data_IF_269742827104
#
_entry.id   IF_269742827104
#
_cell.length_a   1.000
_cell.length_b   1.000
_cell.length_c   1.000
_cell.angle_alpha   90.00
_cell.angle_beta   90.00
_cell.angle_gamma   90.00
#
_symmetry.space_group_name_H-M   'P 1'
#
loop_
_entity.id
_entity.type
_entity.pdbx_description
1 polymer ?
#
# COMPACT_ATOMS: atom_id res chain seq x y z
N UNK A 1 35.72 3.77 -18.50
CA UNK A 1 35.38 5.13 -17.62
C UNK A 1 37.02 5.14 -17.03
N UNK A 2 37.42 6.38 -17.15
CA UNK A 2 38.14 7.41 -16.69
C UNK A 2 37.91 8.05 -15.43
N UNK A 3 38.30 8.13 -14.20
CA UNK A 3 37.60 9.33 -12.78
C UNK A 3 39.16 9.76 -13.03
N UNK A 4 38.72 11.14 -12.38
CA UNK A 4 40.05 12.27 -12.56
C UNK A 4 39.65 12.61 -10.71
N UNK A 5 41.03 12.99 -9.99
CA UNK A 5 40.49 13.77 -8.62
C UNK A 5 41.39 13.28 -7.63
N UNK A 6 41.10 13.23 -6.61
CA UNK A 6 41.68 12.68 -5.38
C UNK A 6 41.96 11.42 -5.55
N UNK A 7 41.46 10.54 -6.43
CA UNK A 7 42.26 9.24 -6.56
C UNK A 7 41.78 8.81 -8.67
N UNK A 8 42.93 8.55 -8.91
CA UNK A 8 42.89 8.68 -10.08
C UNK A 8 42.78 6.76 -10.76
N UNK A 9 41.73 6.41 -11.24
CA UNK A 9 41.56 5.09 -11.89
C UNK A 9 40.56 4.90 -13.19
N UNK A 10 41.02 4.02 -13.86
CA UNK A 10 40.23 3.05 -14.58
C UNK A 10 39.12 2.05 -14.73
N UNK A 11 38.13 2.10 -14.79
CA UNK A 11 37.07 0.58 -14.46
C UNK A 11 36.91 0.57 -15.93
N UNK A 12 36.00 -0.71 -16.48
CA UNK A 12 35.65 -1.21 -16.88
C UNK A 12 34.50 -1.95 -16.07
N UNK A 13 32.94 -2.00 -16.23
CA UNK A 13 31.90 -2.42 -15.09
C UNK A 13 31.08 -3.32 -16.02
N UNK A 14 30.42 -4.22 -16.13
CA UNK A 14 29.74 -4.86 -17.09
C UNK A 14 28.61 -5.88 -16.18
N UNK A 15 27.42 -5.60 -16.53
CA UNK A 15 26.27 -6.10 -15.99
C UNK A 15 25.85 -7.46 -16.91
N UNK A 16 26.52 -8.70 -16.31
CA UNK A 16 25.64 -9.63 -16.81
C UNK A 16 24.24 -10.18 -17.53
N UNK A 17 24.21 -10.84 -18.27
CA UNK A 17 22.73 -10.91 -18.81
C UNK A 17 21.87 -12.04 -18.01
N UNK A 18 22.04 -12.35 -17.45
CA UNK A 18 21.59 -13.35 -16.46
C UNK A 18 22.10 -13.31 -15.14
N UNK A 19 21.23 -13.72 -13.68
CA UNK A 19 21.87 -13.64 -12.95
C UNK A 19 22.70 -15.13 -12.22
N UNK A 20 23.80 -14.56 -11.62
CA UNK A 20 24.86 -15.71 -11.62
C UNK A 20 24.14 -16.10 -10.91
N UNK A 21 24.54 -17.72 -10.81
CA UNK A 21 24.37 -18.90 -10.12
C UNK A 21 24.45 -18.57 -8.73
N UNK A 22 25.78 -18.89 -8.45
CA UNK A 22 25.85 -18.64 -6.63
C UNK A 22 25.06 -16.96 -5.87
N UNK A 23 24.55 -16.47 -6.91
CA UNK A 23 23.95 -15.26 -6.47
C UNK A 23 22.38 -15.40 -6.60
N UNK A 24 21.98 -16.66 -7.77
CA UNK A 24 20.44 -17.24 -7.14
C UNK A 24 20.51 -18.00 -6.06
N UNK A 25 21.57 -18.67 -5.46
CA UNK A 25 21.54 -19.54 -4.54
C UNK A 25 21.22 -18.30 -2.73
N UNK A 26 22.28 -17.54 -3.39
CA UNK A 26 22.29 -16.91 -1.85
C UNK A 26 22.67 -15.03 -2.50
N UNK A 27 21.88 -14.73 -2.20
CA UNK A 27 21.81 -12.99 -2.93
C UNK A 27 22.92 -12.27 -2.69
N UNK A 28 23.72 -12.37 -1.26
CA UNK A 28 24.62 -11.79 -1.22
C UNK A 28 25.79 -12.89 -0.78
N UNK A 29 26.21 -13.61 -1.69
CA UNK A 29 27.39 -14.39 -1.38
C UNK A 29 28.66 -13.95 -1.61
N UNK A 30 29.59 -13.96 -0.14
CA UNK A 30 30.50 -13.37 -0.10
C UNK A 30 31.67 -13.78 -1.11
N UNK A 31 31.55 -15.23 -1.55
CA UNK A 31 32.46 -15.58 -2.59
C UNK A 31 32.47 -15.37 -3.80
N UNK A 32 30.89 -14.65 -4.57
CA UNK A 32 30.70 -13.63 -5.76
C UNK A 32 31.93 -12.88 -5.85
N UNK A 33 32.74 -12.96 -6.64
CA UNK A 33 33.96 -12.46 -7.38
C UNK A 33 33.38 -11.61 -8.15
N UNK A 34 32.83 -10.43 -7.93
CA UNK A 34 32.57 -9.54 -8.90
C UNK A 34 33.41 -8.49 -9.60
N UNK A 35 34.38 -8.07 -9.24
CA UNK A 35 35.77 -7.00 -9.82
C UNK A 35 36.86 -7.20 -9.39
N UNK A 36 37.77 -6.93 -10.32
CA UNK A 36 39.05 -7.41 -10.19
C UNK A 36 39.99 -5.75 -9.62
N UNK A 37 40.92 -6.19 -8.73
CA UNK A 37 41.49 -4.68 -8.61
C UNK A 37 42.95 -5.16 -8.83
N UNK A 38 43.30 -4.00 -9.87
CA UNK A 38 44.62 -4.03 -10.01
C UNK A 38 45.38 -2.69 -9.78
N UNK A 39 46.78 -2.83 -9.64
CA UNK A 39 47.68 -1.37 -9.26
C UNK A 39 48.51 -1.27 -10.19
N UNK A 40 48.50 -0.22 -11.43
CA UNK A 40 49.35 -0.16 -12.26
C UNK A 40 50.04 -1.43 -12.90
N UNK A 41 48.38 -1.95 -13.51
CA UNK A 41 48.23 -3.31 -14.41
C UNK A 41 48.91 -4.61 -13.53
N UNK A 42 49.37 -4.23 -12.57
CA UNK A 42 49.91 -6.03 -11.81
C UNK A 42 48.10 -6.40 -11.31
N UNK A 43 47.96 -7.56 -11.10
CA UNK A 43 46.70 -7.92 -9.89
C UNK A 43 47.04 -7.91 -8.94
N UNK A 44 46.28 -7.39 -8.16
CA UNK A 44 46.03 -7.39 -6.33
C UNK A 44 45.54 -8.55 -6.00
N UNK A 45 44.07 -8.51 -5.89
CA UNK A 45 42.77 -9.65 -5.79
C UNK A 45 41.73 -9.31 -6.26
N UNK A 46 40.66 -10.20 -6.33
CA UNK A 46 39.86 -10.62 -6.57
C UNK A 46 38.52 -10.67 -5.54
N UNK A 47 38.75 -10.61 -4.30
CA UNK A 47 38.30 -10.12 -3.14
C UNK A 47 38.15 -8.91 -3.32
N UNK A 48 38.15 -7.79 -3.98
CA UNK A 48 37.15 -6.42 -3.55
C UNK A 48 35.95 -6.47 -2.85
N UNK A 49 35.61 -7.40 -2.06
CA UNK A 49 34.23 -7.59 -1.34
C UNK A 49 34.11 -6.31 -0.39
N UNK A 50 34.82 -5.89 0.13
CA UNK A 50 34.62 -4.55 1.34
C UNK A 50 34.61 -3.08 0.79
N UNK A 51 34.78 -3.61 -0.85
CA UNK A 51 34.48 -2.16 -1.55
C UNK A 51 33.46 -1.91 -2.14
N UNK A 52 32.63 -3.09 -3.17
CA UNK A 52 31.86 -2.66 -3.84
C UNK A 52 30.23 -3.11 -2.82
N UNK A 53 29.37 -1.91 -2.84
CA UNK A 53 28.35 -2.38 -1.80
C UNK A 53 27.48 -3.21 -2.43
N UNK A 54 27.32 -3.91 -1.12
CA UNK A 54 26.68 -5.52 -1.29
C UNK A 54 25.52 -5.93 -2.66
N UNK A 55 24.82 -4.63 -2.45
CA UNK A 55 23.78 -4.50 -3.66
C UNK A 55 24.18 -4.35 -5.23
N UNK A 56 25.24 -4.40 -5.14
CA UNK A 56 26.21 -3.80 -6.81
C UNK A 56 27.13 -5.37 -6.37
N UNK A 57 26.92 -6.56 -5.97
CA UNK A 57 27.61 -7.88 -5.77
C UNK A 57 27.94 -8.61 -7.14
N UNK A 58 26.43 -8.58 -7.89
CA UNK A 58 26.26 -8.58 -9.14
C UNK A 58 27.23 -8.39 -10.48
N UNK A 59 27.80 -6.76 -10.40
CA UNK A 59 28.53 -6.13 -11.46
C UNK A 59 29.92 -6.85 -11.30
N UNK A 60 30.26 -7.08 -12.91
CA UNK A 60 31.37 -7.48 -13.08
C UNK A 60 32.38 -6.61 -13.64
N UNK A 61 33.79 -6.95 -13.18
CA UNK A 61 34.41 -6.24 -13.91
C UNK A 61 36.18 -5.89 -13.79
N UNK A 62 36.77 -4.55 -14.01
CA UNK A 62 37.97 -4.50 -13.92
C UNK A 62 38.65 -3.32 -13.03
N UNK A 63 38.87 -3.17 -11.77
CA UNK A 63 39.47 -1.30 -11.28
C UNK A 63 41.12 -1.32 -11.42
N UNK A 64 41.55 -0.36 -12.27
CA UNK A 64 43.12 -0.30 -12.21
C UNK A 64 43.27 1.32 -11.58
N UNK A 65 44.35 1.23 -10.50
CA UNK A 65 44.79 2.32 -10.14
C UNK A 65 46.34 2.78 -10.04
N UNK A 66 46.86 4.05 -10.39
CA UNK A 66 48.38 4.14 -10.59
C UNK A 66 48.65 4.56 -9.13
N UNK A 67 47.60 4.99 -8.43
CA UNK A 67 48.13 5.64 -6.63
C UNK A 67 47.67 4.94 -5.86
N UNK A 68 47.25 3.73 -5.83
CA UNK A 68 47.05 2.99 -4.61
C UNK A 68 47.97 2.29 -3.97
N UNK A 69 48.03 2.80 -2.54
CA UNK A 69 49.38 2.34 -1.51
C UNK A 69 48.93 0.27 -1.30
N UNK A 70 50.04 -0.13 -1.80
CA UNK A 70 50.18 -1.38 -1.38
C UNK A 70 50.90 -1.57 -0.44
N UNK A 71 50.80 -2.92 0.40
CA UNK A 71 51.52 -2.94 2.07
C UNK A 71 52.66 -4.44 1.67
N UNK A 72 53.59 -4.19 1.82
CA UNK A 72 54.95 -5.21 1.89
C UNK A 72 54.70 -6.38 1.05
N UNK A 73 53.51 -6.90 1.85
CA UNK A 73 52.90 -8.13 1.59
C UNK A 73 52.21 -7.91 0.19
N UNK A 74 51.84 -6.78 -0.62
CA UNK A 74 50.88 -7.09 -1.32
C UNK A 74 49.36 -7.52 -1.69
N UNK A 75 49.04 -7.08 -0.11
CA UNK A 75 47.41 -7.64 0.40
C UNK A 75 46.95 -5.94 0.85
N UNK A 76 45.98 -5.89 0.69
CA UNK A 76 45.05 -4.69 0.88
C UNK A 76 45.36 -3.87 2.57
N UNK A 77 46.02 -2.85 2.59
CA UNK A 77 45.84 -2.63 3.57
C UNK A 77 44.48 -1.73 3.89
N UNK A 78 43.75 -2.27 4.78
CA UNK A 78 42.72 -2.20 5.91
C UNK A 78 42.13 -0.44 5.29
N UNK A 79 40.60 -0.55 5.30
CA UNK A 79 39.88 1.01 5.04
C UNK A 79 39.96 1.89 4.99
N UNK A 80 40.79 1.85 3.54
CA UNK A 80 41.84 3.77 3.08
C UNK A 80 40.27 4.10 2.46
N UNK A 81 40.68 5.56 2.94
CA UNK A 81 39.89 6.57 2.73
C UNK A 81 39.56 6.44 0.52
N UNK A 82 40.89 6.15 -0.11
CA UNK A 82 41.18 5.98 -1.33
C UNK A 82 40.06 4.95 -1.63
N UNK A 83 40.27 3.89 -1.20
CA UNK A 83 39.07 2.87 -1.52
C UNK A 83 37.69 3.17 -1.75
N UNK A 84 37.02 4.01 -0.15
CA UNK A 84 35.53 4.35 -0.33
C UNK A 84 35.45 5.33 -1.12
N UNK A 85 36.05 6.20 -1.50
CA UNK A 85 36.04 7.01 -2.99
C UNK A 85 35.68 6.58 -4.44
N UNK A 86 36.71 5.54 -4.81
CA UNK A 86 36.64 4.30 -5.99
C UNK A 86 35.15 3.48 -5.58
N UNK A 87 34.62 3.39 -4.37
CA UNK A 87 33.94 2.57 -3.81
C UNK A 87 32.36 3.51 -4.41
N UNK A 88 32.31 4.70 -4.32
CA UNK A 88 31.02 5.78 -4.39
C UNK A 88 31.05 5.89 -5.90
N UNK A 89 32.13 6.18 -6.54
CA UNK A 89 32.64 6.58 -7.79
C UNK A 89 32.02 5.52 -8.83
N UNK A 90 32.31 3.86 -8.55
CA UNK A 90 31.74 2.71 -8.84
C UNK A 90 30.38 2.65 -8.73
N UNK A 91 29.68 2.94 -7.77
CA UNK A 91 28.19 3.03 -7.43
C UNK A 91 27.33 3.60 -8.53
N UNK A 92 28.02 4.90 -8.37
CA UNK A 92 27.16 6.02 -8.84
C UNK A 92 27.48 5.99 -10.24
N UNK A 93 28.34 5.29 -10.95
CA UNK A 93 28.70 5.10 -12.17
C UNK A 93 27.51 3.58 -12.80
N UNK A 94 27.46 2.88 -12.02
CA UNK A 94 26.88 1.33 -12.15
C UNK A 94 25.55 1.89 -12.10
N UNK A 95 25.00 2.87 -11.10
CA UNK A 95 23.33 3.47 -11.33
C UNK A 95 23.08 4.56 -12.64
N UNK A 96 24.18 4.95 -13.04
CA UNK A 96 24.12 5.96 -14.58
C UNK A 96 24.04 4.81 -15.50
N UNK A 97 24.94 3.53 -15.45
CA UNK A 97 24.53 2.73 -16.77
C UNK A 97 23.10 1.91 -16.71
N UNK A 98 22.81 2.01 -15.31
CA UNK A 98 21.06 1.00 -15.22
C UNK A 98 20.28 2.20 -15.74
N UNK A 99 20.17 3.64 -15.50
CA UNK A 99 19.57 4.30 -16.30
C UNK A 99 19.29 4.53 -17.65
N UNK A 100 20.64 4.51 -18.26
CA UNK A 100 20.68 4.60 -19.55
C UNK A 100 19.86 3.55 -20.18
N UNK A 101 20.49 2.52 -19.60
CA UNK A 101 19.48 0.91 -20.01
C UNK A 101 18.34 1.06 -19.99
N UNK A 102 17.89 2.02 -18.86
CA UNK A 102 16.24 2.24 -18.79
C UNK A 102 15.80 2.90 -19.71
N UNK A 103 16.04 4.27 -19.46
CA UNK A 103 16.19 4.92 -20.87
C UNK A 103 15.82 4.13 -22.45
N UNK A 104 17.05 3.45 -22.92
CA UNK A 104 16.76 2.06 -23.78
C UNK A 104 15.83 1.29 -24.07
N UNK A 105 15.38 1.22 -22.78
CA UNK A 105 13.90 -0.17 -22.87
C UNK A 105 14.40 -0.90 -23.43
N UNK A 106 13.40 -1.43 -24.00
CA UNK A 106 12.93 -2.81 -24.14
C UNK A 106 13.33 -4.13 -23.76
N UNK A 107 13.44 -5.06 -24.64
CA UNK A 107 13.86 -7.14 -23.77
C UNK A 107 15.23 -6.71 -22.86
N UNK A 108 16.32 -6.14 -23.32
CA UNK A 108 17.11 -5.24 -22.22
C UNK A 108 16.69 -5.52 -21.28
N UNK A 109 16.33 -4.32 -20.94
CA UNK A 109 15.91 -3.39 -19.33
C UNK A 109 14.99 -4.38 -19.03
N UNK A 110 13.91 -4.98 -19.82
CA UNK A 110 12.96 -6.52 -19.21
C UNK A 110 13.52 -7.11 -18.37
N UNK A 111 15.13 -8.52 -18.89
CA UNK A 111 15.55 -8.70 -18.52
C UNK A 111 16.39 -8.61 -17.38
N UNK A 112 17.23 -7.27 -17.43
CA UNK A 112 18.05 -6.56 -16.10
C UNK A 112 16.87 -6.65 -15.12
N UNK A 113 15.55 -5.75 -15.35
CA UNK A 113 14.83 -5.88 -14.02
C UNK A 113 14.48 -7.16 -13.76
N UNK A 114 13.82 -8.42 -14.34
CA UNK A 114 13.76 -9.71 -13.90
C UNK A 114 14.87 -9.98 -13.03
N UNK A 115 16.34 -10.19 -13.06
CA UNK A 115 17.26 -10.40 -12.80
C UNK A 115 17.89 -9.72 -11.59
N UNK A 116 17.34 -8.56 -11.56
CA UNK A 116 18.53 -7.57 -10.75
C UNK A 116 17.74 -6.53 -9.78
N UNK A 117 16.36 -6.54 -9.96
CA UNK A 117 15.30 -5.44 -9.86
C UNK A 117 15.23 -5.69 -8.31
N UNK A 118 14.98 -6.72 -7.25
CA UNK A 118 15.83 -7.07 -6.01
C UNK A 118 17.15 -6.50 -5.36
N UNK A 119 18.29 -6.44 -6.36
CA UNK A 119 19.44 -5.42 -5.60
C UNK A 119 18.94 -4.29 -5.66
N UNK A 120 18.20 -3.76 -6.78
CA UNK A 120 17.99 -2.24 -7.18
C UNK A 120 17.46 -2.20 -5.65
N UNK A 121 15.88 -2.78 -5.16
CA UNK A 121 15.49 -2.25 -3.75
C UNK A 121 16.47 -1.93 -3.04
N UNK A 122 17.36 -3.05 -2.67
CA UNK A 122 17.83 -3.35 -1.60
C UNK A 122 19.26 -1.86 -1.43
N UNK A 123 19.58 -1.68 -2.97
CA UNK A 123 20.32 -0.45 -3.03
C UNK A 123 19.57 0.70 -2.45
N UNK A 124 18.51 0.83 -2.98
CA UNK A 124 17.48 2.10 -2.75
C UNK A 124 17.46 2.18 -1.29
N UNK A 125 17.19 1.50 -0.23
CA UNK A 125 17.13 1.03 1.44
C UNK A 125 18.33 1.36 2.06
N UNK A 126 19.77 0.57 1.37
CA UNK A 126 21.06 0.70 1.85
C UNK A 126 21.84 1.84 1.74
N UNK A 127 21.48 2.42 0.31
CA UNK A 127 22.58 3.51 -0.18
C UNK A 127 22.32 4.27 -0.14
N UNK A 128 22.23 5.62 0.71
CA UNK A 128 21.87 7.08 0.91
C UNK A 128 21.93 7.90 0.25
N UNK A 129 23.51 7.88 -0.37
CA UNK A 129 23.94 8.63 -1.33
C UNK A 129 22.74 8.63 -2.94
N UNK A 130 22.90 7.42 -3.03
CA UNK A 130 22.44 6.79 -4.57
C UNK A 130 20.33 6.88 -4.30
N UNK A 131 20.29 6.89 -3.35
CA UNK A 131 18.67 6.37 -3.00
C UNK A 131 17.86 6.72 -3.85
N UNK A 132 17.61 8.26 -4.23
CA UNK A 132 16.54 9.05 -5.08
C UNK A 132 16.92 8.47 -6.26
N UNK A 133 18.01 7.88 -6.97
CA UNK A 133 18.58 7.81 -8.12
C UNK A 133 18.38 6.28 -8.31
N UNK A 134 18.48 5.71 -7.40
CA UNK A 134 18.40 3.97 -7.62
C UNK A 134 16.53 3.39 -7.29
N UNK A 135 15.58 4.42 -6.31
CA UNK A 135 14.52 4.38 -6.44
C UNK A 135 13.47 4.85 -7.52
N UNK A 136 13.80 5.55 -8.50
CA UNK A 136 13.85 6.37 -9.92
C UNK A 136 13.90 5.19 -10.84
N UNK A 137 14.42 4.02 -10.59
CA UNK A 137 14.85 2.47 -11.20
C UNK A 137 13.30 1.34 -10.87
N UNK A 138 13.42 1.89 -9.52
CA UNK A 138 12.03 0.62 -9.09
C UNK A 138 10.84 0.76 -9.58
N UNK A 139 9.81 -0.47 -9.81
CA UNK A 139 9.06 -0.61 -10.82
C UNK A 139 7.70 -1.39 -9.81
N UNK A 140 6.41 -0.95 -9.73
CA UNK A 140 5.30 -1.67 -8.98
C UNK A 140 4.07 -1.44 -10.02
N UNK A 141 3.06 -2.30 -9.34
CA UNK A 141 1.85 -2.23 -9.83
C UNK A 141 1.40 -0.58 -9.02
N UNK A 142 0.16 -0.12 -9.70
CA UNK A 142 -0.39 0.92 -9.06
C UNK A 142 -2.18 0.86 -9.05
N UNK A 143 -2.92 0.92 -8.50
CA UNK A 143 -4.34 1.67 -8.92
C UNK A 143 -4.42 1.67 -10.42
N UNK A 144 -4.05 2.59 -10.60
CA UNK A 144 -3.75 3.10 -12.47
C UNK A 144 -3.41 2.20 -13.34
N UNK A 145 -2.45 1.53 -12.78
CA UNK A 145 -2.04 0.48 -13.62
C UNK A 145 -2.22 -1.02 -13.57
N UNK A 146 -3.01 -1.29 -13.75
CA UNK A 146 -3.44 -3.00 -13.57
C UNK A 146 -2.69 -3.73 -14.44
N UNK A 147 -2.55 -3.73 -15.49
CA UNK A 147 -1.88 -4.94 -16.46
C UNK A 147 -0.61 -4.71 -15.95
N UNK A 148 0.73 -3.69 -16.43
CA UNK A 148 1.75 -3.41 -16.44
C UNK A 148 2.45 -2.78 -14.97
N UNK A 149 3.81 -3.10 -14.79
CA UNK A 149 3.97 -2.02 -14.07
C UNK A 149 3.96 -0.71 -14.30
N UNK A 150 4.50 0.32 -13.61
CA UNK A 150 5.04 1.73 -13.45
C UNK A 150 6.33 1.94 -12.66
N UNK A 151 6.79 3.26 -13.01
CA UNK A 151 7.95 3.49 -11.70
C UNK A 151 7.56 5.09 -11.05
N UNK A 152 8.20 5.37 -9.88
CA UNK A 152 7.58 6.79 -10.06
C UNK A 152 7.35 7.89 -10.57
N UNK A 153 8.35 8.22 -11.62
CA UNK A 153 7.97 8.63 -12.39
C UNK A 153 7.02 9.22 -12.79
N UNK A 154 6.04 8.11 -13.62
CA UNK A 154 5.13 8.08 -14.46
C UNK A 154 4.31 8.28 -12.75
N UNK A 155 4.30 7.61 -11.87
CA UNK A 155 3.06 7.82 -10.85
C UNK A 155 2.80 9.29 -10.86
N UNK A 156 4.01 10.57 -10.34
CA UNK A 156 4.25 12.21 -10.52
C UNK A 156 3.58 12.13 -11.31
N UNK A 157 3.62 11.62 -12.77
CA UNK A 157 2.95 12.54 -13.92
C UNK A 157 1.82 12.29 -13.83
N UNK A 158 0.82 11.46 -13.45
CA UNK A 158 -0.23 11.23 -13.80
C UNK A 158 -0.92 11.58 -12.25
N UNK A 159 -0.10 11.87 -11.06
CA UNK A 159 -0.53 12.80 -10.10
C UNK A 159 -0.70 14.21 -10.29
N UNK A 160 0.37 14.59 -11.54
CA UNK A 160 0.10 16.08 -11.81
C UNK A 160 -1.04 16.26 -13.12
N UNK A 161 -1.03 15.43 -13.76
CA UNK A 161 -2.16 15.21 -14.79
C UNK A 161 -3.73 15.71 -14.22
N UNK A 162 -4.19 14.47 -13.24
CA UNK A 162 -4.86 14.69 -12.49
C UNK A 162 -4.92 15.99 -11.57
N UNK A 163 -4.16 16.66 -10.83
CA UNK A 163 -4.55 17.73 -10.29
C UNK A 163 -4.53 19.21 -11.09
N UNK A 164 -3.90 18.74 -12.50
CA UNK A 164 -4.32 20.00 -13.39
C UNK A 164 -6.01 19.59 -13.98
N UNK A 165 -6.21 18.26 -14.17
CA UNK A 165 -7.76 18.25 -13.87
C UNK A 165 -8.86 19.15 -13.07
N UNK A 166 -7.97 18.61 -11.68
CA UNK A 166 -8.63 19.14 -10.29
C UNK A 166 -8.91 20.98 -10.87
N UNK A 167 -7.63 21.66 -10.83
CA UNK A 167 -7.75 22.73 -11.06
C UNK A 167 -8.33 23.77 -12.10
N UNK A 168 -8.86 22.90 -13.38
CA UNK A 168 -10.01 23.26 -14.64
C UNK A 168 -11.35 23.13 -13.96
N UNK A 169 -11.39 22.42 -13.23
CA UNK A 169 -12.61 22.16 -12.36
C UNK A 169 -13.56 20.55 -13.29
N UNK A 170 -12.20 19.77 -13.67
CA UNK A 170 -12.72 18.75 -13.99
C UNK A 170 -13.37 17.89 -13.03
N UNK A 171 -14.55 17.30 -12.98
CA UNK A 171 -15.01 16.33 -12.37
C UNK A 171 -15.08 15.93 -10.79
N UNK A 172 -15.53 17.43 -9.97
CA UNK A 172 -15.77 17.52 -8.87
C UNK A 172 -17.08 17.09 -8.11
N UNK A 173 -17.51 16.16 -8.60
CA UNK A 173 -18.85 15.87 -7.80
C UNK A 173 -18.44 15.25 -6.42
N UNK A 174 -19.47 15.94 -5.60
CA UNK A 174 -19.19 15.72 -4.64
C UNK A 174 -19.49 14.94 -3.73
N UNK A 175 -20.32 13.60 -4.46
CA UNK A 175 -20.99 12.34 -4.15
C UNK A 175 -20.07 11.10 -4.19
N UNK A 176 -20.10 10.15 -3.39
CA UNK A 176 -19.17 9.06 -3.74
C UNK A 176 -20.23 7.59 -4.10
N UNK A 177 -19.66 7.05 -4.17
CA UNK A 177 -20.70 5.59 -5.31
C UNK A 177 -21.61 5.50 -3.60
N UNK A 178 -21.28 5.28 -2.39
CA UNK A 178 -21.82 5.18 -0.86
C UNK A 178 -23.25 6.31 -0.46
N UNK A 179 -22.99 7.26 -1.33
CA UNK A 179 -24.26 8.56 -0.88
C UNK A 179 -23.31 9.64 -0.16
N UNK A 180 -22.21 9.35 0.45
CA UNK A 180 -21.39 10.41 1.83
C UNK A 180 -20.55 11.08 0.27
N UNK A 181 -20.45 12.44 0.82
CA UNK A 181 -20.28 13.86 0.36
C UNK A 181 -18.28 13.66 0.54
N UNK A 182 -18.14 13.62 -0.60
CA UNK A 182 -16.42 13.45 -0.68
C UNK A 182 -16.09 14.86 -1.41
N UNK A 183 -15.11 15.73 -1.31
CA UNK A 183 -14.70 16.52 -2.04
C UNK A 183 -13.00 16.09 -2.82
N UNK A 184 -13.45 16.37 -3.85
CA UNK A 184 -12.34 15.66 -4.37
C UNK A 184 -11.08 16.64 -3.83
N UNK A 185 -10.09 16.36 -4.14
CA UNK A 185 -8.88 17.31 -3.10
C UNK A 185 -7.65 16.80 -4.16
N UNK A 186 -6.51 17.76 -4.20
CA UNK A 186 -4.98 17.67 -4.85
C UNK A 186 -4.52 16.41 -4.22
N UNK A 187 -3.59 15.41 -4.78
CA UNK A 187 -2.69 14.35 -4.63
C UNK A 187 -1.18 14.89 -4.29
N UNK A 188 -0.85 15.26 -3.32
CA UNK A 188 0.53 16.24 -2.86
C UNK A 188 1.56 14.82 -2.31
N UNK A 189 1.41 13.65 -2.41
CA UNK A 189 2.50 13.00 -1.91
C UNK A 189 2.09 11.79 -2.96
N UNK A 190 3.15 10.64 -2.34
CA UNK A 190 3.24 9.24 -3.11
C UNK A 190 2.54 8.30 -2.55
N UNK A 191 1.37 7.50 -2.41
CA UNK A 191 0.83 6.78 -1.56
C UNK A 191 0.77 5.31 -2.05
N UNK A 192 1.05 4.34 -0.72
CA UNK A 192 1.18 2.73 -0.96
C UNK A 192 0.23 2.44 -0.33
N UNK A 193 0.54 0.79 -0.75
CA UNK A 193 -0.34 -0.27 0.44
C UNK A 193 0.78 -1.30 -0.09
N UNK A 194 0.99 -1.59 1.18
CA UNK A 194 1.69 -3.08 1.38
C UNK A 194 0.81 -3.96 2.02
N UNK A 195 0.71 -5.05 1.25
CA UNK A 195 -0.52 -6.82 1.22
C UNK A 195 0.76 -7.50 0.55
N UNK A 196 0.06 -8.85 1.23
CA UNK A 196 0.87 -10.24 0.85
C UNK A 196 0.90 -10.52 -0.71
N UNK A 197 -0.06 -10.14 -1.54
CA UNK A 197 -0.09 -10.20 -2.76
C UNK A 197 -1.03 -9.39 -3.22
N UNK A 198 -1.21 -8.75 -4.87
CA UNK A 198 -1.34 -8.08 -5.66
C UNK A 198 -3.07 -7.89 -5.18
N UNK A 199 -3.49 -9.25 -5.38
CA UNK A 199 -4.86 -9.57 -5.30
C UNK A 199 -5.87 -8.62 -4.10
N UNK A 200 -5.12 -8.89 -2.63
CA UNK A 200 -4.78 -9.01 -1.15
C UNK A 200 -4.75 -7.13 -1.72
N UNK A 201 -4.33 -6.69 -1.86
CA UNK A 201 -3.75 -5.37 -2.07
C UNK A 201 -5.19 -4.47 -2.93
N UNK A 202 -5.75 -5.02 -3.93
CA UNK A 202 -6.75 -4.69 -4.85
C UNK A 202 -8.00 -4.52 -3.98
N UNK A 203 -7.98 -5.95 -3.18
CA UNK A 203 -8.96 -6.35 -2.65
C UNK A 203 -9.18 -5.66 -1.04
N UNK A 204 -8.15 -4.49 -0.57
CA UNK A 204 -8.18 -4.28 1.12
C UNK A 204 -9.08 -2.55 0.64
N UNK A 205 -9.81 -2.92 2.32
CA UNK A 205 -10.71 -1.65 2.72
C UNK A 205 -9.87 -0.32 2.34
N UNK A 206 -8.64 -0.71 3.28
CA UNK A 206 -7.87 0.81 3.08
C UNK A 206 -7.75 1.47 1.78
N UNK A 207 -7.91 1.15 0.46
CA UNK A 207 -8.18 1.62 -0.91
C UNK A 207 -9.36 2.58 -1.07
N UNK A 208 -10.17 2.29 0.05
CA UNK A 208 -11.60 2.86 -0.41
C UNK A 208 -11.76 4.50 -0.42
N UNK A 209 -11.27 4.91 0.71
CA UNK A 209 -11.00 6.72 0.72
C UNK A 209 -10.16 6.96 -0.76
N UNK A 210 -8.62 6.46 -0.72
CA UNK A 210 -8.02 6.40 -2.16
C UNK A 210 -8.84 6.82 -3.65
N UNK A 211 -9.30 5.44 -3.78
CA UNK A 211 -10.29 5.55 -4.87
C UNK A 211 -11.31 6.59 -4.34
N UNK A 212 -12.17 6.50 -3.74
CA UNK A 212 -13.39 7.82 -3.33
C UNK A 212 -12.81 9.55 -4.19
N UNK A 213 -11.77 9.63 -3.51
CA UNK A 213 -11.25 10.37 -3.92
C UNK A 213 -9.58 10.79 -5.33
N UNK A 214 -10.09 9.76 -5.62
CA UNK A 214 -9.53 9.26 -7.50
C UNK A 214 -7.79 9.27 -7.35
N UNK A 215 -6.85 9.10 -6.10
CA UNK A 215 -5.94 9.06 -5.82
C UNK A 215 -5.35 7.41 -6.97
N UNK A 216 -4.12 7.86 -6.75
CA UNK A 216 -3.42 6.50 -7.57
C UNK A 216 -2.63 6.26 -6.19
N UNK A 217 -2.73 4.65 -6.27
CA UNK A 217 -2.04 3.99 -4.89
C UNK A 217 -0.87 2.62 -5.42
N UNK A 218 0.05 3.03 -4.95
CA UNK A 218 1.52 1.59 -5.48
C UNK A 218 1.31 0.53 -4.66
N UNK A 219 1.10 -0.42 -5.01
CA UNK A 219 1.46 -1.97 -4.57
C UNK A 219 2.72 -2.38 -4.38
N UNK A 220 2.96 -2.10 -3.12
CA UNK A 220 3.99 -3.44 -2.48
C UNK A 220 3.40 -4.90 -2.15
N UNK A 221 3.91 -5.86 -2.55
CA UNK A 221 3.30 -7.09 -2.79
C UNK A 221 4.57 -8.32 -2.30
N UNK A 222 5.82 -7.72 -2.09
CA UNK A 222 6.97 -8.16 -1.30
C UNK A 222 7.80 -7.95 -0.39
N UNK A 223 7.90 -8.72 0.79
CA UNK A 223 8.95 -7.50 1.61
C UNK A 223 9.52 -7.03 1.87
N UNK A 224 10.41 -7.11 0.16
CA UNK A 224 11.57 -6.18 0.22
C UNK A 224 10.56 -4.91 -0.43
N UNK A 225 9.45 -4.86 -1.02
CA UNK A 225 8.82 -3.53 -1.50
C UNK A 225 8.44 -2.54 -0.51
N UNK A 226 8.11 -3.51 1.12
CA UNK A 226 8.03 -2.78 2.00
C UNK A 226 8.80 -1.91 2.82
N UNK A 227 9.68 -2.58 3.10
CA UNK A 227 11.35 -1.92 3.12
C UNK A 227 11.53 -0.74 2.25
N UNK A 228 11.75 -1.12 0.89
CA UNK A 228 12.02 0.03 0.51
C UNK A 228 11.00 1.28 0.42
N UNK A 229 9.99 1.10 0.61
CA UNK A 229 8.51 1.89 0.61
C UNK A 229 9.26 3.09 1.50
N UNK A 230 8.88 2.00 2.71
CA UNK A 230 9.43 2.50 4.33
C UNK A 230 10.61 3.53 4.32
N UNK A 231 11.50 3.00 3.33
CA UNK A 231 12.70 3.77 3.42
C UNK A 231 12.39 5.07 2.45
N UNK A 232 11.66 4.93 1.88
CA UNK A 232 11.29 6.12 1.38
C UNK A 232 10.21 7.21 2.05
N UNK A 233 9.08 6.58 3.03
CA UNK A 233 8.86 7.53 3.67
C UNK A 233 9.42 8.02 5.12
N UNK A 234 10.72 7.71 5.17
CA UNK A 234 11.53 8.62 5.98
C UNK A 234 12.68 9.80 5.35
N UNK A 235 12.65 9.27 4.34
CA UNK A 235 13.83 10.15 3.77
C UNK A 235 13.07 10.99 2.49
N UNK A 236 11.58 10.37 1.93
CA UNK A 236 10.55 11.36 1.09
C UNK A 236 11.29 10.67 -0.23
N UNK A 237 10.56 11.50 -1.64
CA UNK A 237 11.52 10.93 -3.13
C UNK A 237 11.04 12.34 -3.61
N UNK A 238 12.00 13.03 -3.88
CA UNK A 238 12.06 14.36 -4.66
C UNK A 238 11.01 15.90 -3.72
N UNK A 239 11.25 15.79 -2.82
CA UNK A 239 10.56 16.25 -1.48
C UNK A 239 8.71 15.70 -1.58
N UNK A 240 8.82 14.96 -2.15
CA UNK A 240 7.23 14.13 -1.92
C UNK A 240 7.09 13.55 -0.65
N UNK A 241 6.31 13.47 0.39
CA UNK A 241 5.88 12.34 1.28
C UNK A 241 5.83 11.23 0.41
N UNK A 242 6.30 10.52 1.31
CA UNK A 242 5.84 8.65 0.58
C UNK A 242 5.36 7.69 1.94
N UNK A 243 3.27 7.67 1.53
CA UNK A 243 2.54 7.27 3.09
C UNK A 243 2.11 6.25 2.63
N UNK A 244 2.03 5.19 3.76
CA UNK A 244 1.44 4.17 3.75
C UNK A 244 0.18 4.24 4.11
N UNK A 245 -0.70 3.82 2.98
CA UNK A 245 -2.35 3.82 3.22
C UNK A 245 -3.06 3.29 4.22
N UNK A 246 -1.98 2.06 5.13
CA UNK A 246 -2.37 1.12 5.99
C UNK A 246 -2.38 1.71 7.22
N UNK A 247 -1.71 2.96 7.58
CA UNK A 247 -1.32 3.55 8.68
C UNK A 247 -2.96 4.19 9.39
N UNK A 248 -2.62 4.30 10.95
CA UNK A 248 -3.74 4.86 11.63
C UNK A 248 -3.72 6.97 11.03
N UNK A 249 -4.36 7.24 11.46
CA UNK A 249 -4.77 8.68 11.17
C UNK A 249 -3.80 9.20 9.90
N UNK A 250 -4.43 8.43 8.46
CA UNK A 250 -4.33 8.91 7.05
C UNK A 250 -4.58 9.94 6.68
N UNK A 251 -4.16 10.78 6.91
CA UNK A 251 -3.64 12.64 5.86
C UNK A 251 -3.62 12.30 5.01
N UNK A 252 -4.83 12.65 3.88
CA UNK A 252 -4.78 12.60 2.67
C UNK A 252 -5.16 14.06 2.22
N UNK A 253 -4.08 14.53 1.34
CA UNK A 253 -4.45 15.48 0.36
C UNK A 253 -4.40 16.68 0.61
N UNK A 254 -3.52 17.08 1.96
CA UNK A 254 -3.22 18.73 2.07
C UNK A 254 -4.17 18.45 3.40
N UNK A 255 -4.72 17.85 4.27
CA UNK A 255 -5.33 18.14 5.55
C UNK A 255 -3.91 18.61 6.77
N UNK A 256 -3.93 19.48 6.88
CA UNK A 256 -3.47 20.60 7.73
C UNK A 256 -3.35 19.80 9.20
N UNK A 257 -2.23 18.95 9.52
CA UNK A 257 -2.11 19.05 11.48
C UNK A 257 -1.95 20.29 11.97
N UNK A 258 -2.63 20.27 13.02
CA UNK A 258 -2.57 21.22 14.18
C UNK A 258 -1.01 21.34 14.91
N UNK A 259 -0.12 21.78 13.76
CA UNK A 259 1.56 21.06 14.09
C UNK A 259 2.13 20.91 13.16
N UNK A 260 2.88 22.23 12.24
CA UNK A 260 3.80 22.66 11.55
C UNK A 260 3.89 24.08 11.78
N UNK A 261 4.19 25.33 12.12
CA UNK A 261 4.54 26.64 11.92
C UNK A 261 5.24 26.30 10.66
N UNK A 262 5.31 27.38 9.64
CA UNK A 262 6.24 27.49 8.79
C UNK A 262 6.18 28.35 7.15
N UNK A 263 5.95 29.38 7.47
CA UNK A 263 6.03 30.58 6.10
C UNK A 263 4.78 31.15 5.12
N UNK A 264 4.29 31.91 5.38
CA UNK A 264 3.75 32.59 4.25
C UNK A 264 4.41 33.10 3.29
N UNK A 265 4.48 32.50 2.03
CA UNK A 265 4.82 33.55 1.09
C UNK A 265 3.57 34.10 0.74
N UNK A 266 3.78 35.42 0.57
CA UNK A 266 3.04 36.36 -0.32
C UNK A 266 3.43 36.52 -1.94
N UNK A 267 2.23 36.38 -2.62
CA UNK A 267 1.97 36.91 -3.85
C UNK A 267 0.72 36.89 -4.64
N UNK A 268 0.13 37.42 -5.39
CA UNK A 268 0.34 38.33 -5.62
C UNK A 268 -1.42 38.56 -6.06
N UNK A 269 -2.46 39.89 -6.08
CA UNK A 269 -3.27 40.15 -6.68
C UNK A 269 -3.27 40.02 -8.29
N UNK A 270 -4.45 39.32 -9.08
CA UNK A 270 -4.82 39.52 -10.72
C UNK A 270 -5.87 39.41 -10.92
N UNK A 271 -7.23 39.55 -10.50
CA UNK A 271 -8.64 39.85 -11.22
C UNK A 271 -8.48 39.58 -12.28
N UNK A 272 -9.59 38.36 -12.79
CA UNK A 272 -9.89 38.95 -14.67
C UNK A 272 -11.77 37.71 -13.73
N UNK A 273 -12.55 38.47 -14.40
CA UNK A 273 -13.81 37.78 -13.97
C UNK A 273 -14.68 37.50 -15.08
N UNK A 274 -14.91 35.84 -15.30
CA UNK A 274 -16.07 35.14 -15.85
C UNK A 274 -16.17 33.70 -15.45
N UNK A 275 -17.39 33.31 -15.61
CA UNK A 275 -18.10 32.48 -15.60
C UNK A 275 -18.06 30.94 -15.13
N UNK A 276 -18.63 30.90 -13.91
CA UNK A 276 -18.94 29.87 -13.11
C UNK A 276 -18.22 28.80 -12.11
N UNK A 277 -17.92 28.79 -11.41
CA UNK A 277 -17.01 27.54 -10.35
C UNK A 277 -18.53 27.14 -9.42
N UNK A 278 -18.72 26.74 -8.67
CA UNK A 278 -18.90 26.13 -7.23
C UNK A 278 -18.10 27.24 -6.35
N UNK A 279 -17.84 27.90 -5.66
CA UNK A 279 -16.47 28.53 -5.41
C UNK A 279 -16.24 28.04 -4.47
N UNK A 280 -14.63 28.06 -4.42
CA UNK A 280 -13.99 27.26 -3.18
C UNK A 280 -13.97 27.39 -1.65
N UNK A 281 -14.87 28.95 -1.33
CA UNK A 281 -15.43 28.57 -0.24
C UNK A 281 -16.84 27.60 0.27
N UNK A 282 -17.65 27.48 -0.88
CA UNK A 282 -18.80 26.75 -0.67
C UNK A 282 -18.06 25.18 -0.78
N UNK A 283 -16.85 24.70 -1.22
CA UNK A 283 -16.30 23.17 -0.93
C UNK A 283 -15.67 23.24 0.45
N UNK A 284 -15.06 24.32 0.62
CA UNK A 284 -13.92 24.74 2.07
C UNK A 284 -15.49 24.34 2.85
N UNK A 285 -16.76 25.10 2.77
CA UNK A 285 -17.73 24.59 3.93
C UNK A 285 -18.60 23.44 4.12
N UNK A 286 -18.73 22.78 2.85
CA UNK A 286 -18.65 21.62 2.67
C UNK A 286 -17.75 20.35 3.13
N UNK A 287 -16.70 20.47 3.12
CA UNK A 287 -15.30 20.08 3.84
C UNK A 287 -15.79 20.20 5.42
N UNK A 288 -16.10 21.07 5.50
CA UNK A 288 -15.74 21.49 7.31
C UNK A 288 -17.43 20.76 7.73
N UNK A 289 -18.14 20.74 6.66
CA UNK A 289 -19.54 20.33 7.62
C UNK A 289 -19.43 18.47 7.65
N UNK A 290 -18.70 17.73 6.26
CA UNK A 290 -18.39 16.51 6.23
C UNK A 290 -17.11 16.09 7.95
N UNK A 291 -16.19 17.33 8.29
CA UNK A 291 -15.27 17.20 9.27
C UNK A 291 -16.28 16.81 10.81
N UNK A 292 -17.09 17.82 10.31
CA UNK A 292 -18.01 17.59 11.97
C UNK A 292 -19.05 16.56 12.41
N UNK A 293 -19.38 16.33 11.10
CA UNK A 293 -20.22 14.88 11.37
C UNK A 293 -19.39 13.83 11.45
N UNK A 294 -18.08 13.25 11.34
CA UNK A 294 -17.60 12.57 11.94
C UNK A 294 -17.11 12.77 13.46
N UNK A 295 -16.96 14.35 13.56
CA UNK A 295 -16.60 14.23 14.99
C UNK A 295 -17.74 13.85 15.89
N UNK A 296 -19.06 14.40 15.07
CA UNK A 296 -19.64 14.05 16.13
C UNK A 296 -20.48 12.62 16.31
N UNK A 297 -20.01 11.45 15.03
CA UNK A 297 -20.19 9.91 14.97
C UNK A 297 -19.11 9.65 15.92
N UNK A 298 -17.48 9.91 16.15
CA UNK A 298 -16.48 9.48 17.60
C UNK A 298 -17.71 9.92 18.60
N UNK A 299 -17.78 10.83 19.16
CA UNK A 299 -18.69 11.19 20.09
C UNK A 299 -19.80 10.50 20.55
N UNK A 300 -20.61 10.45 19.22
CA UNK A 300 -21.73 9.56 19.32
C UNK A 300 -21.59 7.74 19.75
N UNK A 301 -20.73 6.90 19.09
CA UNK A 301 -20.08 6.16 18.95
C UNK A 301 -18.66 5.22 19.83
N UNK A 302 -18.34 6.44 20.87
CA UNK A 302 -17.70 6.34 21.78
C UNK A 302 -17.84 5.49 22.67
N UNK A 303 -18.69 4.74 23.51
CA UNK A 303 -19.04 3.79 24.39
C UNK A 303 -18.96 2.62 23.68
N UNK A 304 -19.05 2.73 22.27
CA UNK A 304 -19.19 1.37 21.61
C UNK A 304 -17.83 0.81 21.24
N UNK A 305 -16.48 1.92 20.92
CA UNK A 305 -15.14 1.99 20.63
C UNK A 305 -14.70 1.34 21.95
N UNK A 306 -15.11 1.98 23.23
CA UNK A 306 -14.87 1.85 24.65
C UNK A 306 -15.29 0.36 24.90
N UNK A 307 -16.47 -0.38 24.71
CA UNK A 307 -16.49 -1.51 24.88
C UNK A 307 -16.06 -2.28 24.04
N UNK A 308 -15.78 -2.27 22.77
CA UNK A 308 -15.06 -3.40 21.70
C UNK A 308 -13.76 -3.27 22.30
N UNK A 309 -12.89 -2.25 22.57
CA UNK A 309 -11.72 -2.47 23.46
C UNK A 309 -11.23 -3.33 24.31
N UNK A 310 -12.49 -3.28 25.38
CA UNK A 310 -12.68 -4.10 26.83
C UNK A 310 -12.84 -5.28 26.12
N UNK A 311 -13.59 -6.03 25.18
CA UNK A 311 -14.07 -6.81 24.45
C UNK A 311 -12.66 -7.58 23.52
N UNK A 312 -11.97 -7.16 22.78
CA UNK A 312 -10.64 -7.39 21.77
C UNK A 312 -9.66 -7.16 23.02
N UNK A 313 -9.45 -6.84 23.71
CA UNK A 313 -8.24 -6.19 25.19
C UNK A 313 -6.88 -6.64 24.38
N UNK A 314 -6.02 -7.73 24.38
CA UNK A 314 -4.86 -7.08 23.81
C UNK A 314 -4.87 -8.01 22.51
N UNK A 315 -6.35 -8.06 21.56
CA UNK A 315 -6.07 -8.24 20.10
C UNK A 315 -5.61 -6.58 19.45
N UNK A 316 -6.18 -5.50 19.82
CA UNK A 316 -5.95 -4.44 19.53
C UNK A 316 -5.67 -3.18 20.51
N UNK A 317 -4.73 -2.04 19.70
CA UNK A 317 -4.13 -1.54 20.40
C UNK A 317 -5.24 0.00 21.03
N UNK A 318 -6.18 -0.20 19.65
CA UNK A 318 -7.29 1.05 19.80
C UNK A 318 -8.04 0.54 19.01
N UNK A 319 -9.36 1.37 19.44
CA UNK A 319 -10.75 1.42 18.40
C UNK A 319 -11.30 2.77 18.42
N UNK A 320 -11.27 3.28 17.48
CA UNK A 320 -12.06 4.41 16.67
C UNK A 320 -12.79 4.16 15.60
N UNK A 321 -13.65 5.59 15.59
CA UNK A 321 -14.50 5.45 13.81
C UNK A 321 -13.72 6.15 12.78
N UNK A 322 -13.79 5.96 11.39
CA UNK A 322 -12.93 6.33 10.81
C UNK A 322 -13.96 6.86 9.47
N UNK A 323 -13.25 7.86 8.55
CA UNK A 323 -14.24 8.18 7.23
C UNK A 323 -13.56 7.62 6.22
N UNK A 324 -12.54 6.83 6.50
CA UNK A 324 -11.99 5.87 5.31
C UNK A 324 -12.77 5.08 4.60
N UNK A 325 -14.11 4.47 5.61
CA UNK A 325 -14.57 3.63 5.25
C UNK A 325 -16.18 3.88 4.54
N UNK A 326 -16.16 3.30 3.43
CA UNK A 326 -17.43 3.17 2.75
C UNK A 326 -18.30 2.05 2.60
N UNK A 327 -17.97 1.44 2.17
CA UNK A 327 -18.80 0.14 1.93
C UNK A 327 -18.16 -0.93 2.96
N UNK A 328 -16.91 -1.02 3.55
CA UNK A 328 -16.74 -1.89 4.79
C UNK A 328 -17.01 -1.51 6.28
N UNK A 329 -17.64 -2.54 6.62
CA UNK A 329 -17.81 -2.29 8.44
C UNK A 329 -16.32 -2.05 8.74
N UNK A 330 -15.24 -2.23 9.12
CA UNK A 330 -13.86 -2.19 9.59
C UNK A 330 -13.02 -2.40 9.12
N UNK A 331 -11.92 -1.93 9.52
CA UNK A 331 -10.26 -2.13 8.96
C UNK A 331 -9.46 -2.31 9.77
N UNK A 332 -8.62 -2.90 9.80
CA UNK A 332 -7.45 -3.28 10.75
C UNK A 332 -5.92 -2.23 10.30
N UNK A 333 -5.55 -1.20 10.63
CA UNK A 333 -4.49 -0.04 10.54
C UNK A 333 -3.34 -0.44 11.53
N UNK A 334 -2.07 -0.38 11.14
CA UNK A 334 -1.16 0.00 12.12
C UNK A 334 -1.12 1.32 12.75
N UNK A 335 -0.48 0.96 13.78
CA UNK A 335 -0.28 2.75 14.30
C UNK A 335 1.23 3.25 13.70
N UNK A 336 1.61 4.45 13.83
CA UNK A 336 2.17 5.46 13.20
C UNK A 336 4.21 4.65 13.35
N UNK A 337 4.44 3.87 14.11
CA UNK A 337 6.00 2.59 14.37
C UNK A 337 5.08 1.02 14.26
N UNK A 338 3.91 0.76 14.17
CA UNK A 338 3.31 -0.98 13.98
C UNK A 338 4.01 -1.24 12.54
N UNK A 339 5.02 -2.43 12.68
CA UNK A 339 4.64 -3.02 11.24
C UNK A 339 3.31 -4.16 10.58
N UNK A 340 3.87 -3.83 9.51
CA UNK A 340 2.51 -4.81 8.32
C UNK A 340 2.44 -5.61 8.75
N UNK A 341 1.19 -6.60 8.80
CA UNK A 341 1.22 -7.96 9.04
C UNK A 341 2.31 -8.74 8.10
N UNK A 342 2.50 -8.18 6.69
CA UNK A 342 3.58 -8.65 6.02
C UNK A 342 4.83 -8.61 6.38
N UNK A 343 5.21 -8.00 7.16
CA UNK A 343 6.42 -7.66 7.97
C UNK A 343 6.58 -8.37 9.58
N UNK A 344 5.59 -8.34 10.10
CA UNK A 344 5.26 -9.37 11.18
C UNK A 344 5.56 -10.91 10.86
N UNK A 345 4.75 -11.07 9.93
CA UNK A 345 5.03 -12.77 9.49
C UNK A 345 6.59 -12.89 8.97
N UNK A 346 7.13 -12.22 8.21
CA UNK A 346 8.64 -12.26 7.69
C UNK A 346 9.28 -12.31 9.14
N UNK A 347 9.24 -10.87 10.06
CA UNK A 347 10.31 -11.34 11.02
C UNK A 347 9.88 -12.31 11.72
N UNK A 348 8.78 -12.77 12.12
CA UNK A 348 8.42 -13.61 12.96
C UNK A 348 8.90 -14.99 12.52
N UNK A 349 9.06 -15.48 11.43
CA UNK A 349 9.88 -16.75 10.68
C UNK A 349 10.97 -16.46 10.60
N UNK A 350 11.87 -15.24 10.68
CA UNK A 350 13.29 -15.45 10.71
C UNK A 350 13.76 -15.14 12.06
N UNK A 351 12.88 -14.76 12.88
CA UNK A 351 13.01 -15.12 14.63
C UNK A 351 12.84 -16.44 14.84
N UNK A 352 12.60 -17.44 14.50
CA UNK A 352 12.07 -18.88 14.34
C UNK A 352 13.24 -19.31 14.07
N UNK A 353 13.70 -19.10 12.85
CA UNK A 353 15.05 -19.57 11.91
C UNK A 353 15.91 -19.31 13.10
N UNK A 354 16.07 -18.06 13.40
CA UNK A 354 17.60 -17.79 14.38
C UNK A 354 17.59 -17.96 16.07
N UNK A 355 15.81 -19.02 16.49
CA UNK A 355 16.23 -19.42 17.59
C UNK A 355 15.73 -18.02 18.92
N UNK A 356 15.45 -16.85 18.17
CA UNK A 356 15.13 -16.03 19.42
C UNK A 356 13.52 -16.02 19.53
N UNK A 357 13.06 -15.20 20.64
CA UNK A 357 11.66 -15.01 20.37
C UNK A 357 11.58 -13.95 20.31
N UNK A 358 9.91 -13.95 19.70
CA UNK A 358 9.18 -12.89 19.51
C UNK A 358 9.39 -11.70 20.24
N UNK A 359 9.21 -11.57 21.50
CA UNK A 359 9.25 -10.94 22.83
C UNK A 359 10.49 -10.15 22.80
N UNK A 360 11.49 -10.85 22.57
CA UNK A 360 12.98 -10.15 22.60
C UNK A 360 13.80 -9.17 21.75
N UNK A 361 12.69 -9.49 20.54
CA UNK A 361 13.58 -8.38 19.49
C UNK A 361 12.62 -7.42 19.07
N UNK A 362 11.66 -7.36 19.67
CA UNK A 362 10.47 -6.42 19.39
C UNK A 362 9.88 -5.61 20.54
N UNK A 363 9.82 -6.34 21.65
CA UNK A 363 9.09 -5.97 22.50
C UNK A 363 7.10 -6.45 22.59
N UNK A 364 6.38 -7.00 23.52
CA UNK A 364 4.89 -7.20 22.84
C UNK A 364 4.28 -6.00 22.29
N UNK A 365 4.35 -4.35 22.54
CA UNK A 365 3.44 -3.86 22.59
C UNK A 365 3.36 -2.74 21.39
N UNK A 366 4.17 -3.02 20.72
CA UNK A 366 4.78 -1.81 19.27
C UNK A 366 3.85 -2.61 18.01
N UNK A 367 3.22 -3.98 18.17
CA UNK A 367 2.74 -4.00 16.61
C UNK A 367 1.39 -4.86 16.63
N UNK A 368 0.20 -4.19 17.80
CA UNK A 368 -1.18 -4.45 18.17
C UNK A 368 -1.62 -3.65 16.94
N UNK A 369 -2.21 -3.88 16.19
CA UNK A 369 -3.54 -3.02 15.18
C UNK A 369 -4.71 -2.20 15.85
N UNK A 370 -4.61 -1.58 15.29
CA UNK A 370 -5.80 -0.15 15.47
C UNK A 370 -7.66 -1.07 14.62
N UNK A 371 -8.49 -1.02 15.35
CA UNK A 371 -9.61 -1.37 14.44
C UNK A 371 -10.47 0.02 14.11
N UNK A 372 -10.60 0.49 12.89
CA UNK A 372 -10.77 1.37 12.73
C UNK A 372 -13.00 1.20 12.13
N UNK A 373 -13.60 1.80 13.19
CA UNK A 373 -14.93 1.25 12.46
C UNK A 373 -15.42 2.73 11.81
N UNK A 374 -16.30 1.67 10.21
CA UNK A 374 -17.40 2.72 9.50
C UNK A 374 -18.36 3.40 10.32
N UNK A 375 -18.98 4.13 10.97
CA UNK A 375 -20.00 4.88 11.46
C UNK A 375 -21.41 4.74 10.63
N UNK A 376 -21.53 4.64 9.32
CA UNK A 376 -22.29 4.70 8.28
C UNK A 376 -22.69 2.98 8.20
N UNK A 377 -21.84 2.09 8.30
CA UNK A 377 -22.16 0.71 7.42
C UNK A 377 -23.59 0.38 8.57
N UNK A 378 -24.11 -0.76 8.44
CA UNK A 378 -25.42 -0.99 8.95
C UNK A 378 -25.34 -2.40 9.96
N UNK A 379 -24.24 -2.92 10.10
CA UNK A 379 -23.47 -3.67 10.64
C UNK A 379 -22.87 -3.12 11.92
N UNK A 380 -22.32 -2.05 12.27
CA UNK A 380 -22.16 -1.10 13.07
C UNK A 380 -22.77 -0.52 13.72
N UNK A 381 -23.96 0.14 13.24
CA UNK A 381 -25.41 0.93 13.55
C UNK A 381 -25.81 -0.42 14.51
N UNK A 382 -26.43 -1.49 14.12
CA UNK A 382 -26.41 -2.37 15.03
C UNK A 382 -25.91 -2.60 15.88
N UNK A 383 -24.66 -3.03 15.95
CA UNK A 383 -23.76 -3.22 17.11
C UNK A 383 -23.87 -2.49 18.20
N UNK A 384 -23.97 -1.04 17.48
CA UNK A 384 -24.03 0.38 18.58
C UNK A 384 -24.88 0.06 19.57
N UNK A 385 -26.77 -0.16 18.54
CA UNK A 385 -27.67 -0.47 19.06
C UNK A 385 -27.53 -1.71 19.98
N UNK A 386 -27.33 -2.98 19.58
CA UNK A 386 -27.12 -3.53 20.81
C UNK A 386 -26.50 -3.75 22.27
N UNK A 387 -24.87 -3.15 22.00
CA UNK A 387 -24.58 -2.54 23.28
C UNK A 387 -24.84 -1.50 24.10
N UNK A 388 -25.86 -0.37 23.33
CA UNK A 388 -26.48 0.61 24.30
C UNK A 388 -27.30 -0.15 24.86
N UNK A 389 -28.42 -1.00 24.46
CA UNK A 389 -29.44 -1.80 24.99
C UNK A 389 -28.87 -2.62 26.55
N UNK A 390 -27.91 -3.42 26.13
CA UNK A 390 -27.16 -4.52 26.68
C UNK A 390 -25.39 -4.71 26.68
N UNK A 391 -25.20 -4.22 27.37
CA UNK A 391 -23.00 -4.54 27.35
C UNK A 391 -22.77 -5.86 27.28
N UNK A 392 -23.75 -6.46 28.37
CA UNK A 392 -23.54 -8.24 28.65
C UNK A 392 -23.97 -8.83 27.70
N UNK A 393 -25.10 -8.52 26.25
CA UNK A 393 -25.16 -9.83 25.35
C UNK A 393 -24.25 -10.16 24.91
N UNK A 394 -24.32 -11.36 24.57
CA UNK A 394 -23.81 -12.60 24.16
C UNK A 394 -23.48 -12.81 22.67
N UNK A 395 -24.81 -12.01 22.37
CA UNK A 395 -24.85 -11.96 20.56
C UNK A 395 -24.09 -11.00 20.26
N UNK A 396 -24.13 -9.30 21.21
CA UNK A 396 -23.31 -8.63 20.57
C UNK A 396 -21.52 -8.81 20.90
N UNK A 397 -21.49 -9.31 21.97
CA UNK A 397 -19.75 -10.15 21.57
C UNK A 397 -19.64 -10.93 20.60
N UNK A 398 -20.35 -11.94 19.86
CA UNK A 398 -20.33 -12.58 18.83
C UNK A 398 -20.05 -11.98 18.20
N UNK A 399 -21.02 -10.73 16.89
CA UNK A 399 -20.81 -9.76 16.21
C UNK A 399 -19.82 -9.19 16.27
N UNK A 400 -19.07 -8.82 17.58
CA UNK A 400 -17.70 -8.16 17.48
C UNK A 400 -15.93 -8.93 17.76
N UNK A 401 -16.53 -10.11 17.61
CA UNK A 401 -15.67 -10.94 17.50
C UNK A 401 -15.47 -11.06 15.97
N UNK A 402 -16.46 -11.60 15.34
CA UNK A 402 -16.68 -11.78 14.22
C UNK A 402 -16.25 -10.80 12.89
N UNK A 403 -16.65 -9.51 13.50
CA UNK A 403 -16.27 -8.37 12.66
C UNK A 403 -14.83 -7.59 12.48
N UNK A 404 -14.04 -8.28 13.85
CA UNK A 404 -12.39 -8.18 13.82
C UNK A 404 -12.01 -9.49 13.41
N UNK A 405 -12.77 -10.44 13.14
CA UNK A 405 -12.08 -11.52 12.50
C UNK A 405 -12.03 -11.59 10.96
N UNK A 406 -13.22 -11.10 10.44
CA UNK A 406 -13.13 -9.97 9.14
C UNK A 406 -12.53 -9.15 8.75
N UNK A 407 -12.05 -8.36 9.52
CA UNK A 407 -11.07 -7.03 9.33
C UNK A 407 -9.44 -7.53 9.66
N UNK A 408 -9.39 -8.40 10.49
CA UNK A 408 -8.18 -9.36 10.75
C UNK A 408 -7.77 -10.02 9.03
N UNK A 409 -8.92 -10.78 8.59
CA UNK A 409 -8.54 -11.57 7.75
C UNK A 409 -8.05 -10.39 6.07
N UNK A 410 -8.91 -9.66 5.98
CA UNK A 410 -9.25 -8.56 5.09
C UNK A 410 -8.11 -8.18 5.14
N UNK A 411 -7.83 -7.39 6.15
CA UNK A 411 -5.91 -6.72 6.41
C UNK A 411 -5.09 -7.32 6.55
N UNK A 412 -4.98 -9.13 6.45
CA UNK A 412 -3.73 -9.98 5.96
C UNK A 412 -3.46 -10.11 7.59
N UNK A 413 -3.93 -9.71 8.71
CA UNK A 413 -3.39 -10.48 10.05
C UNK A 413 -3.91 -11.87 9.90
N UNK A 414 -2.75 -12.56 11.30
CA UNK A 414 -2.85 -13.64 11.48
C UNK A 414 -4.25 -14.28 11.82
N UNK A 415 -5.28 -15.09 12.03
CA UNK A 415 -6.55 -15.65 13.12
C UNK A 415 -5.40 -15.91 14.51
N UNK A 416 -5.86 -15.94 15.11
CA UNK A 416 -4.71 -16.43 17.05
C UNK A 416 -5.39 -17.76 16.86
N UNK A 417 -6.87 -18.20 16.32
CA UNK A 417 -7.44 -19.57 16.91
C UNK A 417 -8.28 -19.81 15.79
N UNK A 418 -8.16 -20.30 14.33
CA UNK A 418 -8.77 -20.85 13.21
C UNK A 418 -9.66 -21.66 14.13
N UNK A 419 -9.56 -22.35 14.65
CA UNK A 419 -10.78 -23.22 15.18
C UNK A 419 -12.08 -22.54 15.84
N UNK A 420 -11.61 -22.27 16.39
CA UNK A 420 -12.63 -20.57 17.06
C UNK A 420 -13.28 -19.97 16.28
N UNK A 421 -12.87 -19.81 15.00
CA UNK A 421 -13.40 -18.64 13.71
C UNK A 421 -14.06 -19.80 13.00
N UNK A 422 -13.67 -20.35 12.60
CA UNK A 422 -14.32 -21.64 12.09
C UNK A 422 -15.85 -22.24 12.78
N UNK A 423 -15.60 -22.34 13.47
CA UNK A 423 -17.11 -22.93 15.08
C UNK A 423 -18.07 -21.93 14.79
N UNK A 424 -17.48 -20.11 14.76
CA UNK A 424 -18.29 -19.08 14.55
C UNK A 424 -19.05 -19.10 13.47
N UNK A 425 -18.29 -19.41 12.19
CA UNK A 425 -18.99 -19.50 10.83
C UNK A 425 -19.67 -20.47 10.42
N UNK A 426 -19.53 -22.48 10.93
CA UNK A 426 -20.08 -23.01 11.39
C UNK A 426 -21.55 -22.80 11.95
N UNK A 427 -21.78 -21.97 13.00
CA UNK A 427 -22.29 -21.77 13.90
C UNK A 427 -24.19 -20.96 13.35
N UNK A 428 -23.28 -19.86 12.29
CA UNK A 428 -23.94 -18.51 11.89
C UNK A 428 -24.58 -19.33 9.86
N UNK A 429 -23.72 -20.22 9.60
CA UNK A 429 -24.72 -20.95 8.63
C UNK A 429 -25.41 -22.16 8.88
N UNK A 430 -25.50 -22.43 10.24
CA UNK A 430 -26.71 -22.77 10.67
C UNK A 430 -27.74 -22.13 11.24
N UNK A 431 -27.09 -20.80 11.59
CA UNK A 431 -28.62 -19.92 12.57
C UNK A 431 -29.39 -19.80 10.84
N UNK A 432 -28.77 -19.82 9.83
CA UNK A 432 -29.01 -19.10 8.73
C UNK A 432 -29.84 -20.23 7.70
N UNK A 433 -29.39 -21.10 7.59
CA UNK A 433 -30.01 -22.66 7.51
C UNK A 433 -31.33 -22.58 8.16
N UNK A 434 -31.19 -22.67 9.53
CA UNK A 434 -32.75 -23.25 10.42
C UNK A 434 -33.90 -21.85 9.82
N UNK A 435 -33.23 -20.70 9.50
CA UNK A 435 -33.95 -19.51 9.38
C UNK A 435 -34.78 -19.63 8.08
N UNK A 436 -34.16 -20.14 7.16
CA UNK A 436 -34.67 -20.23 5.67
C UNK A 436 -35.54 -21.62 5.58
N UNK A 437 -35.34 -22.94 6.54
CA UNK A 437 -36.09 -23.92 6.47
C UNK A 437 -37.66 -23.28 7.53
N UNK A 438 -37.38 -22.62 8.34
CA UNK A 438 -38.47 -21.83 9.23
C UNK A 438 -39.49 -21.00 7.98
N UNK A 439 -38.97 -20.30 7.25
CA UNK A 439 -39.82 -19.96 6.00
C UNK A 439 -40.22 -20.41 5.25
N UNK A 440 -39.36 -21.34 4.76
CA UNK A 440 -40.29 -22.25 3.95
C UNK A 440 -41.32 -23.12 4.04
N UNK A 441 -41.13 -23.19 5.53
CA UNK A 441 -42.26 -23.54 6.27
C UNK A 441 -43.20 -23.17 6.82
N UNK A 442 -43.14 -21.57 7.00
CA UNK A 442 -44.36 -20.55 6.76
C UNK A 442 -45.30 -20.71 5.12
N UNK A 443 -44.66 -20.81 4.19
CA UNK A 443 -44.64 -20.78 2.97
C UNK A 443 -45.68 -21.43 2.71
N UNK A 444 -45.38 -22.66 3.12
CA UNK A 444 -46.35 -23.85 2.60
C UNK A 444 -47.32 -24.51 3.62
N UNK A 445 -47.60 -23.38 4.96
CA UNK A 445 -48.62 -22.99 6.05
C UNK A 445 -49.61 -22.21 5.29
N UNK A 446 -48.76 -21.48 4.26
CA UNK A 446 -49.64 -20.32 4.04
C UNK A 446 -49.63 -19.80 2.74
N UNK A 447 -50.19 -20.76 1.43
CA UNK A 447 -49.94 -20.60 0.32
C UNK A 447 -50.56 -19.29 -0.34
N UNK A 448 -49.54 -18.60 -1.49
CA UNK A 448 -50.47 -17.43 -1.90
C UNK A 448 -51.72 -17.10 -2.50
N UNK A 449 -53.13 -16.15 -1.78
CA UNK A 449 -53.64 -16.03 -2.66
C UNK A 449 -54.49 -15.96 -4.16
N UNK A 450 -54.58 -16.93 -4.71
CA UNK A 450 -54.64 -16.97 -6.30
C UNK A 450 -55.28 -15.48 -6.53
N UNK A 451 -54.16 -14.32 -7.26
CA UNK A 451 -54.25 -12.76 -7.67
C UNK A 451 -55.52 -12.75 -8.33
N UNK A 452 -56.84 -12.53 -8.29
CA UNK A 452 -57.67 -12.47 -9.47
C UNK A 452 -57.58 -11.66 -10.61
N UNK A 453 -57.40 -12.14 -11.64
CA UNK A 453 -57.35 -11.03 -12.78
C UNK A 453 -58.48 -11.15 -12.88
N UNK A 454 -59.17 -9.63 -13.31
CA UNK A 454 -60.03 -9.08 -13.99
C UNK A 454 -60.84 -9.82 -15.15
N UNK A 455 -62.02 -10.19 -15.03
CA UNK A 455 -62.80 -10.74 -16.04
C UNK A 455 -62.76 -9.59 -17.56
N UNK A 456 -62.42 -10.00 -18.56
CA UNK A 456 -62.74 -9.07 -19.62
C UNK A 456 -63.82 -9.45 -20.35
N UNK A 457 -65.31 -9.08 -19.59
CA UNK A 457 -66.25 -9.05 -20.64
C UNK A 457 -66.15 -8.89 -21.87
N UNK A 458 -66.46 -10.15 -22.58
CA UNK A 458 -67.16 -9.94 -23.72
C UNK A 458 -69.04 -10.33 -23.74
N UNK A 459 -69.54 -9.06 -23.96
CA UNK A 459 -71.16 -9.06 -24.61
C UNK A 459 -71.28 -9.15 -25.99
N UNK A 460 -72.38 -10.08 -26.33
CA UNK A 460 -72.48 -10.54 -27.70
C UNK A 460 -73.27 -9.80 -28.94
N UNK A 461 -73.15 -10.37 -29.82
CA UNK A 461 -74.32 -9.55 -30.89
C UNK A 461 -74.23 -10.96 -32.13
N UNK A 462 -75.36 -10.93 -32.49
CA UNK A 462 -76.19 -11.62 -33.21
C UNK A 462 -75.62 -11.68 -34.36
N UNK A 463 -76.17 -12.60 -35.43
CA UNK A 463 -76.84 -13.22 -36.40
C UNK A 463 -76.27 -12.11 -37.81
N UNK A 464 -76.22 -12.64 -39.34
CA UNK A 464 -77.13 -13.48 -39.48
C UNK A 464 -76.31 -13.52 -41.23
N UNK A 465 -76.39 -14.94 -41.53
CA UNK A 465 -76.21 -15.12 -43.39
C UNK A 465 -75.18 -14.30 -44.37
N UNK A 466 -75.07 -15.34 -45.68
CA UNK A 466 -75.19 -16.32 -46.23
C UNK A 466 -73.91 -16.68 -47.08
N UNK A 467 -74.34 -17.66 -47.79
CA UNK A 467 -73.50 -18.00 -49.84
C UNK A 467 -72.35 -18.37 -49.25
N UNK A 468 -71.90 -19.41 -49.61
CA UNK A 468 -71.73 -20.61 -50.47
C UNK A 468 -70.51 -20.40 -51.31
N UNK A 469 -70.02 -21.39 -51.80
CA UNK A 469 -68.44 -21.84 -52.19
C UNK A 469 -68.53 -21.92 -53.85
N UNK A 470 -68.05 -21.66 -54.74
CA UNK A 470 -66.90 -22.78 -54.54
C UNK A 470 -65.35 -21.97 -55.15
#
# INVERSE_FOLDING_TARGET
MKVEGQVDFNALLFIPGALPWELARNMFDEESRGIRLYVKRVFINDKFADAVPRWLTFIRGVVDSDELPLNVGREILQKSRMLQVINKRIAAKSVEMMKNMKQEGGDKWRRFWDNYGKYIKVGAVEDKDNQEELASLVQFYSTASPKETTDLAGYIERMKARNEELDRGVNPLPTTSSGRLIVRRKQNAIYYLAAENRKAAEESPALELPRELGYEVIFGTEPLDEFFLASLSINQYKGLQVIDVNKADLKLGGEEGSGASGSAGRHGDRTTPHGSPTSSEDLAKQAASAKESIETKRIQMGSLCEWLQQILGTKVHNVHVTDRLFTSPAVLVQGDFGLSPTMQRYMKQQAAAQGVSEQELYGASLNQPILELNPYHPIIQRLDNMVRRDVTDPRAKEVALQLFDVAALQGGYNIDNPGHFAKRVIEMMKREADIALSEQNKQEVNPPSPTSTPLHQQSPNSSTQTGEAP
#
